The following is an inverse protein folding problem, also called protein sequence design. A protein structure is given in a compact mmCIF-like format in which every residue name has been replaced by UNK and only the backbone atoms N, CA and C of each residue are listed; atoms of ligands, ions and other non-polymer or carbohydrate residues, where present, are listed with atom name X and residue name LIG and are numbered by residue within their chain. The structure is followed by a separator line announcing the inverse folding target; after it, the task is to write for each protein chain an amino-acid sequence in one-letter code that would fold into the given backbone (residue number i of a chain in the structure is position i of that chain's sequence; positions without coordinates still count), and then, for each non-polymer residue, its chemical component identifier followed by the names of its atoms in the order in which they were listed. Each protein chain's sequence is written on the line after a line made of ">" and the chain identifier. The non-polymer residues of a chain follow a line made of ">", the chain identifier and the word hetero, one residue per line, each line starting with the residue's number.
data_IF_176063720280
#
_entry.id   IF_176063720280
#
_cell.length_a   1.000
_cell.length_b   1.000
_cell.length_c   1.000
_cell.angle_alpha   90.00
_cell.angle_beta   90.00
_cell.angle_gamma   90.00
#
_symmetry.space_group_name_H-M   'P 1'
#
loop_
_entity.id
_entity.type
_entity.pdbx_description
1 polymer ?
#
# COMPACT_ATOMS: atom_id res chain seq x y z
N UNK A 1 1.00 -9.49 24.41
CA UNK A 1 1.42 -8.42 24.05
C UNK A 1 0.09 -7.66 24.09
N UNK A 2 0.62 -5.92 24.25
CA UNK A 2 -0.48 -5.13 24.20
C UNK A 2 -0.81 -4.21 22.92
N UNK A 3 -1.84 -4.19 22.30
CA UNK A 3 -2.10 -3.56 21.43
C UNK A 3 -1.91 -2.21 20.83
N UNK A 4 -1.23 -2.77 19.51
CA UNK A 4 -0.50 -1.40 18.85
C UNK A 4 -1.10 -1.03 17.64
N UNK A 5 -0.99 0.62 17.06
CA UNK A 5 -1.46 0.78 15.83
C UNK A 5 -0.37 0.49 14.90
N UNK A 6 -1.06 0.38 13.22
CA UNK A 6 -0.37 0.48 12.44
C UNK A 6 -0.85 1.01 11.35
N UNK A 7 -0.51 1.98 10.70
CA UNK A 7 -0.67 3.00 10.18
C UNK A 7 -0.26 2.22 8.61
N UNK A 8 -1.38 1.89 7.34
CA UNK A 8 -0.79 1.58 6.03
C UNK A 8 -1.54 2.83 5.56
N UNK A 9 -0.41 3.48 4.99
CA UNK A 9 -0.60 4.81 3.78
C UNK A 9 -0.04 3.88 2.54
N UNK A 10 -1.38 4.31 1.22
CA UNK A 10 -1.65 4.25 -0.06
C UNK A 10 -0.20 5.62 -0.46
N UNK A 11 0.39 4.97 -1.24
CA UNK A 11 1.45 5.96 -1.92
C UNK A 11 0.78 7.35 -2.82
N UNK A 12 0.98 8.61 -2.89
CA UNK A 12 0.62 9.30 -3.38
C UNK A 12 0.50 9.14 -5.10
N UNK A 13 -0.27 9.97 -5.51
CA UNK A 13 -0.66 9.72 -7.22
C UNK A 13 0.73 10.03 -8.10
N UNK A 14 0.42 9.20 -9.13
CA UNK A 14 0.79 8.63 -10.38
C UNK A 14 0.59 9.48 -11.75
N UNK A 15 1.35 9.56 -12.83
CA UNK A 15 0.59 9.30 -14.22
C UNK A 15 0.08 8.62 -14.55
N UNK A 16 0.40 7.29 -13.96
CA UNK A 16 -0.01 5.83 -13.91
C UNK A 16 -1.47 5.79 -13.12
N UNK A 17 -1.62 6.38 -12.13
CA UNK A 17 -3.04 6.36 -11.76
C UNK A 17 -4.27 6.93 -12.15
N UNK A 18 -3.72 8.52 -12.63
CA UNK A 18 -4.80 8.76 -13.37
C UNK A 18 -5.19 8.55 -14.72
N UNK A 19 -3.84 7.71 -15.86
CA UNK A 19 -4.17 6.99 -17.11
C UNK A 19 -5.09 5.75 -16.43
N UNK A 20 -5.52 5.53 -15.59
CA UNK A 20 -6.03 4.29 -15.16
C UNK A 20 -5.19 3.02 -15.81
N UNK A 21 -3.86 3.29 -15.32
CA UNK A 21 -2.75 1.85 -16.16
C UNK A 21 -2.47 1.24 -15.01
N UNK A 22 -2.48 -0.74 -14.73
CA UNK A 22 -2.32 -1.17 -13.79
C UNK A 22 -0.36 -1.21 -13.70
N UNK A 23 -0.05 -1.14 -12.50
CA UNK A 23 0.96 -0.33 -12.27
C UNK A 23 1.83 -1.59 -11.67
N UNK A 24 1.52 -2.60 -10.81
CA UNK A 24 2.33 -3.81 -10.65
C UNK A 24 3.42 -3.15 -9.64
N UNK A 25 4.60 -4.05 -10.21
CA UNK A 25 6.21 -3.70 -9.69
C UNK A 25 6.66 -3.01 -10.93
N UNK A 26 6.14 -2.65 -11.96
CA UNK A 26 6.44 -1.54 -12.56
C UNK A 26 6.84 -0.03 -11.89
N UNK A 27 8.20 0.68 -12.20
CA UNK A 27 7.81 1.93 -10.84
C UNK A 27 7.87 3.07 -11.68
N UNK A 28 7.16 3.62 -11.13
CA UNK A 28 6.16 4.97 -11.83
C UNK A 28 6.46 6.15 -10.71
N UNK A 29 6.96 7.52 -10.84
CA UNK A 29 7.29 8.43 -9.87
C UNK A 29 6.00 9.25 -9.81
N UNK A 30 5.82 9.46 -8.55
CA UNK A 30 5.11 10.52 -7.97
C UNK A 30 4.92 11.56 -8.80
N UNK A 31 3.38 12.46 -9.47
CA UNK A 31 3.10 13.14 -10.13
C UNK A 31 3.28 14.27 -9.42
N UNK A 32 3.07 15.58 -9.83
CA UNK A 32 2.42 17.12 -8.93
C UNK A 32 1.52 16.72 -8.08
N UNK A 33 0.89 16.13 -7.87
CA UNK A 33 -0.90 15.78 -7.33
C UNK A 33 -0.33 14.73 -6.09
N UNK A 34 0.66 13.52 -6.41
CA UNK A 34 0.88 12.72 -5.66
C UNK A 34 2.32 13.19 -4.59
N UNK A 35 2.44 14.25 -4.73
CA UNK A 35 3.36 15.25 -4.08
C UNK A 35 2.75 15.71 -3.16
N UNK A 36 1.55 16.61 -3.71
CA UNK A 36 0.62 16.99 -2.58
C UNK A 36 0.15 16.12 -1.91
N UNK A 37 -0.35 15.38 -2.29
CA UNK A 37 -1.19 14.32 -1.51
C UNK A 37 -0.23 13.57 -0.28
N UNK A 38 1.12 13.12 -0.67
CA UNK A 38 2.42 13.29 0.41
C UNK A 38 2.03 13.65 1.74
N UNK A 39 2.30 15.76 1.36
CA UNK A 39 2.24 16.66 2.11
C UNK A 39 1.35 16.82 2.92
N UNK A 40 0.11 16.29 2.19
CA UNK A 40 -1.23 16.20 3.31
C UNK A 40 -1.05 14.87 4.37
N UNK A 41 -0.86 13.83 3.84
CA UNK A 41 -0.66 12.72 4.59
C UNK A 41 0.10 13.01 6.03
N UNK A 42 1.55 13.72 5.35
CA UNK A 42 2.36 14.33 6.88
C UNK A 42 1.91 14.95 7.81
N UNK A 43 0.74 15.97 7.53
CA UNK A 43 -0.02 16.58 7.74
C UNK A 43 -1.19 15.88 9.40
N UNK A 44 -1.78 14.91 8.12
CA UNK A 44 -2.78 14.47 9.11
C UNK A 44 -1.87 13.55 10.05
N UNK A 45 -0.95 13.04 9.96
CA UNK A 45 -0.42 11.93 10.45
C UNK A 45 0.40 12.79 12.13
N UNK A 46 0.66 14.79 12.06
CA UNK A 46 1.48 15.38 12.80
C UNK A 46 0.89 15.02 13.90
N UNK A 47 0.04 14.52 14.51
CA UNK A 47 -0.22 14.32 15.89
C UNK A 47 -0.05 13.06 16.65
N UNK A 48 0.55 12.20 15.81
CA UNK A 48 0.38 10.69 16.22
C UNK A 48 1.81 10.47 16.18
N UNK A 49 1.86 10.08 17.37
CA UNK A 49 3.89 9.79 18.00
C UNK A 49 4.44 8.79 17.54
N UNK A 50 4.62 8.65 15.98
CA UNK A 50 5.03 7.47 15.51
C UNK A 50 6.68 7.17 15.99
N UNK A 51 6.32 6.17 16.02
CA UNK A 51 7.86 5.22 16.76
C UNK A 51 8.86 5.04 15.17
N UNK A 52 8.56 4.55 14.11
CA UNK A 52 8.94 4.78 12.97
C UNK A 52 8.39 4.76 11.71
N UNK A 53 9.15 4.80 10.62
CA UNK A 53 8.12 4.97 8.76
C UNK A 53 8.98 3.90 7.57
N UNK A 54 8.06 3.08 7.44
CA UNK A 54 8.72 2.10 6.49
C UNK A 54 7.92 1.77 5.65
N UNK A 55 8.49 1.39 4.19
CA UNK A 55 8.23 1.81 3.15
C UNK A 55 8.49 0.31 1.97
N UNK A 56 7.65 0.25 0.97
CA UNK A 56 7.74 -0.10 0.27
C UNK A 56 8.95 0.46 -1.00
N UNK A 57 10.02 -0.41 -1.37
CA UNK A 57 10.82 0.29 -2.01
C UNK A 57 10.63 0.42 -3.56
N UNK A 58 9.22 0.44 -4.02
CA UNK A 58 9.05 1.06 -4.89
C UNK A 58 9.01 1.98 -4.97
N UNK A 59 9.76 3.34 -6.40
CA UNK A 59 9.80 4.79 -5.78
C UNK A 59 8.50 6.10 -5.45
N UNK A 60 7.45 5.18 -5.98
CA UNK A 60 6.15 5.98 -5.38
C UNK A 60 6.03 6.02 -4.30
N UNK A 61 6.04 4.92 -3.51
CA UNK A 61 5.94 4.63 -2.28
C UNK A 61 6.66 5.01 -0.99
N UNK A 62 8.33 5.04 -1.50
CA UNK A 62 9.60 5.52 -1.06
C UNK A 62 9.51 6.69 -1.03
N UNK A 63 9.00 7.53 -2.16
CA UNK A 63 8.94 9.46 -2.47
C UNK A 63 7.74 9.72 -1.29
N UNK A 64 6.63 9.12 -1.28
CA UNK A 64 6.02 9.65 -0.01
C UNK A 64 6.19 9.16 1.05
N UNK A 65 7.05 8.26 1.80
CA UNK A 65 7.74 7.83 2.53
C UNK A 65 8.52 8.66 3.10
N UNK A 66 9.39 9.30 2.39
CA UNK A 66 10.40 10.64 2.59
C UNK A 66 9.91 11.59 2.69
N UNK A 67 9.18 12.35 1.80
CA UNK A 67 8.24 13.63 2.10
C UNK A 67 7.74 13.89 3.84
N UNK A 68 6.86 11.92 3.77
CA UNK A 68 6.16 12.35 5.24
C UNK A 68 7.08 12.48 6.97
N UNK A 69 8.44 11.64 6.04
CA UNK A 69 9.34 11.73 7.09
C UNK A 69 10.23 13.25 6.92
N UNK A 70 10.50 13.89 6.44
CA UNK A 70 11.33 14.75 6.31
C UNK A 70 10.10 15.99 6.81
N UNK A 71 9.05 15.57 6.55
CA UNK A 71 8.01 16.46 7.15
C UNK A 71 7.54 17.10 9.04
N UNK A 72 7.87 15.70 9.33
CA UNK A 72 7.65 15.00 10.63
C UNK A 72 8.84 15.18 11.70
N UNK A 73 10.13 15.53 10.98
CA UNK A 73 11.62 15.64 11.14
C UNK A 73 11.56 14.06 11.26
N UNK A 74 11.35 12.80 10.93
CA UNK A 74 11.91 11.19 11.16
C UNK A 74 12.37 11.02 10.02
N UNK A 75 12.80 9.75 9.84
CA UNK A 75 13.37 9.31 8.71
C UNK A 75 13.18 8.03 8.54
N UNK A 76 12.93 6.96 7.20
CA UNK A 76 12.63 6.03 6.77
C UNK A 76 13.58 5.10 7.21
N UNK A 77 13.15 4.16 8.01
CA UNK A 77 13.77 3.68 9.07
C UNK A 77 14.35 2.66 8.03
N UNK A 78 13.57 1.85 7.19
CA UNK A 78 13.89 1.06 5.98
C UNK A 78 13.03 1.10 4.98
N UNK A 79 13.38 0.35 3.82
CA UNK A 79 12.48 -0.16 2.85
C UNK A 79 12.14 -1.66 3.15
N UNK A 80 10.81 -2.59 2.36
CA UNK A 80 10.73 -3.86 3.10
C UNK A 80 10.02 -4.51 1.28
N UNK A 81 10.73 -5.03 0.60
CA UNK A 81 9.49 -5.70 -0.59
C UNK A 81 8.51 -6.20 -0.83
N UNK A 82 8.20 -6.99 0.64
CA UNK A 82 6.79 -7.46 1.08
C UNK A 82 5.79 -6.08 1.12
N UNK A 83 6.32 -5.55 1.21
CA UNK A 83 5.07 -3.89 0.82
C UNK A 83 4.94 -3.31 -0.62
N UNK A 84 5.42 -4.20 -1.63
CA UNK A 84 5.61 -3.65 -2.89
C UNK A 84 3.48 -4.03 -2.98
N UNK A 85 3.37 -3.25 -4.32
CA UNK A 85 2.42 -3.68 -5.48
C UNK A 85 1.83 -5.16 -5.19
N UNK A 86 0.64 -5.44 -5.41
CA UNK A 86 0.28 -6.63 -6.34
C UNK A 86 1.11 -6.80 -7.51
N UNK A 87 1.77 -7.97 -8.08
CA UNK A 87 2.59 -7.82 -9.20
C UNK A 87 1.18 -8.00 -10.18
N UNK A 88 1.17 -7.58 -11.21
CA UNK A 88 -0.64 -7.59 -12.19
C UNK A 88 0.07 -8.46 -13.55
N UNK A 89 1.53 -8.80 -13.43
CA UNK A 89 2.33 -9.83 -14.86
C UNK A 89 1.91 -8.72 -16.02
N UNK A 90 1.46 -9.35 -16.80
CA UNK A 90 0.92 -9.04 -18.12
C UNK A 90 0.22 -7.85 -18.66
N UNK A 91 -0.58 -7.55 -17.49
CA UNK A 91 -1.32 -6.21 -17.66
C UNK A 91 -0.82 -5.24 -16.99
N UNK A 92 0.62 -4.88 -16.08
CA UNK A 92 1.35 -3.99 -15.90
C UNK A 92 1.76 -2.99 -17.26
N UNK A 93 1.27 -1.51 -17.31
CA UNK A 93 1.12 -0.42 -18.02
C UNK A 93 0.14 -0.60 -18.72
N UNK A 94 -1.42 -1.17 -18.90
CA UNK A 94 -2.18 -1.47 -20.01
C UNK A 94 -3.27 -0.82 -19.10
N UNK A 95 -4.26 -0.54 -19.88
CA UNK A 95 -5.39 -0.36 -19.41
C UNK A 95 -6.54 -1.15 -18.71
N UNK A 96 -7.20 -1.08 -18.62
CA UNK A 96 -8.79 -2.44 -18.53
C UNK A 96 -8.81 -2.45 -20.17
N UNK A 97 -9.16 -1.53 -20.81
CA UNK A 97 -9.48 -1.64 -21.89
C UNK A 97 -8.55 -2.35 -23.06
N UNK A 98 -7.35 -1.95 -22.83
CA UNK A 98 -6.06 -2.09 -23.37
C UNK A 98 -6.25 -4.19 -22.87
N UNK A 99 -6.03 -4.44 -21.62
CA UNK A 99 -6.13 -5.76 -20.92
C UNK A 99 -7.01 -6.88 -21.88
N UNK A 100 -8.24 -6.01 -22.09
CA UNK A 100 -9.38 -7.15 -22.74
C UNK A 100 -9.07 -6.90 -23.82
N UNK A 101 -8.15 -6.06 -24.34
CA UNK A 101 -7.97 -6.21 -26.21
C UNK A 101 -7.08 -7.28 -26.49
N UNK A 102 -5.81 -6.90 -25.70
CA UNK A 102 -4.54 -7.27 -26.00
C UNK A 102 -4.19 -8.90 -25.14
N UNK A 103 -5.18 -9.36 -23.80
CA UNK A 103 -5.25 -10.45 -23.18
C UNK A 103 -6.48 -11.31 -22.98
N UNK A 104 -7.44 -11.44 -23.41
CA UNK A 104 -8.55 -11.22 -23.38
C UNK A 104 -9.41 -12.39 -22.64
N UNK A 105 -8.29 -13.92 -22.86
CA UNK A 105 -8.23 -14.98 -22.38
C UNK A 105 -8.29 -15.00 -20.38
N UNK A 106 -6.47 -14.03 -19.94
CA UNK A 106 -6.01 -13.94 -18.97
C UNK A 106 -7.27 -12.50 -18.25
N UNK A 107 -7.80 -11.83 -18.74
CA UNK A 107 -8.74 -10.93 -18.49
C UNK A 107 -10.26 -11.34 -18.03
N UNK A 108 -10.39 -12.52 -18.92
CA UNK A 108 -11.90 -13.21 -18.50
C UNK A 108 -11.73 -14.52 -17.38
N UNK A 109 -10.14 -14.83 -17.36
CA UNK A 109 -9.91 -15.48 -15.71
C UNK A 109 -9.47 -14.76 -14.65
N UNK A 110 -9.27 -13.38 -15.20
CA UNK A 110 -8.51 -12.98 -13.56
C UNK A 110 -10.48 -11.91 -13.59
N UNK A 111 -11.65 -12.05 -13.94
CA UNK A 111 -12.79 -11.66 -13.99
C UNK A 111 -13.37 -12.32 -13.25
N UNK A 112 -13.40 -13.72 -13.81
CA UNK A 112 -14.29 -14.64 -13.72
C UNK A 112 -14.25 -15.46 -12.65
N UNK A 113 -12.37 -16.01 -12.58
CA UNK A 113 -12.02 -16.94 -11.76
C UNK A 113 -11.00 -16.26 -10.69
N UNK A 114 -11.10 -14.84 -10.62
CA UNK A 114 -9.92 -14.30 -9.65
C UNK A 114 -8.51 -15.14 -9.45
N UNK A 115 -8.39 -16.19 -10.94
CA UNK A 115 -6.94 -16.32 -11.62
C UNK A 115 -6.03 -15.05 -11.71
N UNK A 116 -4.65 -14.82 -11.06
CA UNK A 116 -3.60 -13.55 -11.69
C UNK A 116 -3.33 -14.29 -13.21
N UNK A 117 -3.07 -13.09 -14.21
CA UNK A 117 -2.52 -13.39 -14.84
C UNK A 117 -0.82 -13.66 -15.21
N UNK A 118 -0.34 -14.21 -16.21
CA UNK A 118 0.75 -14.45 -16.18
C UNK A 118 1.74 -13.34 -15.80
N UNK A 119 2.27 -13.52 -14.49
CA UNK A 119 4.07 -13.48 -13.92
C UNK A 119 3.08 -12.15 -12.72
N UNK A 120 1.64 -12.58 -12.68
CA UNK A 120 0.78 -11.88 -11.38
C UNK A 120 0.91 -12.39 -10.60
N UNK A 121 0.91 -11.90 -9.33
CA UNK A 121 0.65 -12.46 -8.02
C UNK A 121 -1.20 -12.49 -7.36
N UNK A 122 -1.01 -13.96 -6.87
CA UNK A 122 -3.08 -13.91 -6.35
C UNK A 122 -2.51 -13.38 -4.82
N UNK A 123 -4.09 -13.12 -5.09
CA UNK A 123 -4.29 -11.73 -3.72
C UNK A 123 -3.98 -12.80 -2.43
N UNK A 124 -3.83 -13.83 -2.34
CA UNK A 124 -3.68 -14.46 -1.09
C UNK A 124 -2.02 -14.59 -0.67
N UNK A 125 -0.74 -14.79 -1.83
CA UNK A 125 0.01 -14.54 -1.39
C UNK A 125 0.72 -13.28 -0.81
N UNK A 126 -0.37 -12.01 -1.26
CA UNK A 126 -0.06 -10.76 -1.29
C UNK A 126 -0.12 -10.17 -0.05
N UNK A 127 -1.63 -10.95 0.53
CA UNK A 127 -2.16 -10.74 1.58
C UNK A 127 -1.10 -11.70 2.72
N UNK A 128 -0.56 -12.90 2.77
CA UNK A 128 0.61 -13.47 3.29
C UNK A 128 1.98 -12.15 3.73
N UNK A 129 2.40 -12.44 2.68
CA UNK A 129 3.63 -11.13 2.31
C UNK A 129 3.53 -9.92 3.16
N UNK A 130 2.56 -9.51 3.15
CA UNK A 130 1.97 -7.84 3.63
C UNK A 130 1.80 -8.15 5.17
N UNK A 131 1.35 -9.63 5.30
CA UNK A 131 1.27 -9.53 6.83
C UNK A 131 2.61 -10.13 7.59
N UNK A 132 3.23 -10.66 6.76
CA UNK A 132 5.10 -10.72 7.40
C UNK A 132 5.67 -9.47 7.40
N UNK A 133 5.57 -8.03 6.79
CA UNK A 133 5.78 -7.10 6.59
C UNK A 133 5.70 -6.60 7.78
N UNK A 134 4.15 -6.15 7.95
CA UNK A 134 3.73 -5.70 9.14
C UNK A 134 3.84 -6.00 10.58
N UNK A 135 4.54 -7.37 10.83
CA UNK A 135 4.59 -8.44 11.61
C UNK A 135 6.23 -8.26 12.07
N UNK A 136 7.02 -8.10 10.93
CA UNK A 136 8.55 -7.52 10.65
C UNK A 136 8.44 -5.88 11.35
N UNK A 137 7.57 -5.03 10.79
CA UNK A 137 8.13 -3.50 11.51
C UNK A 137 7.36 -3.59 13.02
N UNK A 138 6.53 -4.08 13.78
CA UNK A 138 6.01 -4.48 14.74
C UNK A 138 7.07 -4.85 15.88
N UNK A 139 8.14 -5.43 15.18
CA UNK A 139 8.86 -6.22 16.11
C UNK A 139 9.99 -5.39 16.20
N UNK A 140 10.12 -4.55 14.99
CA UNK A 140 11.57 -4.03 14.76
C UNK A 140 11.24 -2.50 15.57
N UNK A 141 10.20 -1.87 15.91
CA UNK A 141 9.52 -0.80 17.05
C UNK A 141 8.82 -1.14 18.13
N UNK A 142 9.19 -2.57 18.55
CA UNK A 142 8.80 -3.00 19.82
C UNK A 142 8.49 -2.23 20.80
N UNK A 143 7.58 -1.57 21.62
CA UNK A 143 7.60 -0.81 22.90
C UNK A 143 7.53 0.85 22.55
N UNK A 144 7.58 1.47 21.35
CA UNK A 144 7.95 2.53 20.73
C UNK A 144 6.67 3.24 20.26
N UNK A 145 5.76 2.69 19.89
CA UNK A 145 4.26 3.32 19.56
C UNK A 145 3.96 2.92 18.43
N UNK A 146 3.13 3.76 17.63
CA UNK A 146 2.26 3.94 16.38
C UNK A 146 3.99 3.10 15.10
N UNK A 147 2.97 2.53 14.00
CA UNK A 147 4.20 2.32 13.01
C UNK A 147 3.64 3.12 11.61
N UNK A 148 4.24 3.72 11.04
CA UNK A 148 3.79 3.94 9.54
C UNK A 148 3.93 3.17 8.38
N UNK A 149 3.28 2.48 7.63
CA UNK A 149 3.95 1.65 6.46
C UNK A 149 3.28 2.33 5.32
N UNK A 150 4.17 2.66 4.39
CA UNK A 150 3.77 3.11 3.45
C UNK A 150 4.25 1.81 2.04
N UNK A 151 2.81 1.74 1.68
CA UNK A 151 2.06 1.18 0.90
C UNK A 151 1.54 1.17 -0.62
N UNK A 152 0.88 0.04 -1.32
CA UNK A 152 -0.05 0.23 -2.58
C UNK A 152 -1.45 -0.01 -2.42
N UNK A 153 -2.11 0.33 -2.94
CA UNK A 153 -3.68 -0.11 -3.21
C UNK A 153 -4.23 -1.44 -2.67
N UNK A 154 -3.73 -2.46 -3.71
CA UNK A 154 -4.12 -3.55 -3.90
C UNK A 154 -3.57 -4.74 -3.01
N UNK A 155 -2.31 -4.03 -2.13
CA UNK A 155 -1.36 -4.83 -1.27
C UNK A 155 -2.20 -4.34 0.10
N UNK A 156 -2.69 -3.01 0.27
CA UNK A 156 -2.95 -2.72 1.23
C UNK A 156 -4.86 -3.01 1.39
N UNK A 157 -5.45 -3.82 0.66
CA UNK A 157 -6.33 -3.86 0.67
C UNK A 157 -6.80 -5.94 1.04
N UNK A 158 -5.62 -6.11 0.38
CA UNK A 158 -4.88 -8.01 0.19
C UNK A 158 -5.49 -8.34 2.29
N UNK A 159 -4.11 -7.05 2.85
CA UNK A 159 -3.50 -7.19 4.12
C UNK A 159 -4.83 -7.44 4.91
N UNK A 160 -5.94 -6.30 4.70
CA UNK A 160 -7.23 -5.65 5.40
C UNK A 160 -8.13 -6.82 5.08
N UNK A 161 -8.50 -7.71 3.83
CA UNK A 161 -9.13 -8.64 3.57
C UNK A 161 -9.29 -9.83 4.33
N UNK A 162 -8.21 -10.23 5.38
CA UNK A 162 -8.09 -11.20 6.26
C UNK A 162 -8.98 -10.24 7.06
N UNK A 163 -9.90 -9.65 7.45
CA UNK A 163 -10.55 -9.22 8.77
C UNK A 163 -11.81 -8.86 8.06
N UNK A 164 -11.19 -8.05 7.13
CA UNK A 164 -12.68 -7.24 6.12
C UNK A 164 -12.98 -7.85 5.13
N UNK A 165 -14.07 -8.65 4.71
CA UNK A 165 -14.46 -8.99 3.57
C UNK A 165 -14.40 -7.91 2.28
N UNK A 166 -14.45 -6.83 2.34
CA UNK A 166 -14.73 -6.07 0.93
C UNK A 166 -14.47 -4.42 1.83
N UNK A 167 -13.13 -4.40 2.26
CA UNK A 167 -12.77 -3.08 2.25
C UNK A 167 -12.89 -2.36 1.37
N UNK A 168 -13.16 -0.75 1.92
CA UNK A 168 -13.09 0.24 0.85
C UNK A 168 -11.82 0.20 0.59
N UNK A 169 -12.05 0.99 -0.99
CA UNK A 169 -10.77 1.30 -1.91
C UNK A 169 -10.33 2.70 -1.11
N UNK A 170 -9.07 2.57 -1.14
CA UNK A 170 -8.29 3.89 -0.22
C UNK A 170 -7.94 4.55 -1.59
N UNK A 171 -8.09 6.06 -1.33
CA UNK A 171 -7.57 6.75 -2.41
C UNK A 171 -6.18 7.00 -2.23
N UNK A 172 -5.12 7.53 -3.21
CA UNK A 172 -3.95 7.81 -3.09
C UNK A 172 -3.55 8.96 -2.20
N UNK A 173 -2.68 8.94 -1.31
CA UNK A 173 -2.81 9.22 0.04
C UNK A 173 -3.42 9.03 1.39
N UNK A 174 -4.27 8.16 1.54
CA UNK A 174 -5.46 7.74 2.13
C UNK A 174 -4.41 6.82 3.01
N UNK A 175 -4.95 6.60 3.97
CA UNK A 175 -4.48 5.52 5.66
C UNK A 175 -5.49 5.08 6.17
N UNK A 176 -5.28 3.65 5.88
CA UNK A 176 -5.59 2.58 7.37
C UNK A 176 -5.19 2.52 8.59
N UNK A 177 -6.17 2.98 9.67
CA UNK A 177 -5.39 2.37 11.03
C UNK A 177 -5.74 1.06 11.27
N UNK A 178 -4.72 0.35 12.16
CA UNK A 178 -4.94 -1.30 12.01
C UNK A 178 -4.69 -1.56 13.40
N UNK A 179 -5.46 -2.35 14.13
CA UNK A 179 -4.69 -2.54 15.52
C UNK A 179 -4.08 -4.13 15.03
N UNK A 180 -2.78 -3.92 16.14
CA UNK A 180 -2.03 -5.50 15.57
C UNK A 180 -1.69 -5.93 17.17
N UNK A 181 -1.89 -7.33 17.50
CA UNK A 181 -1.60 -8.18 18.40
C UNK A 181 -1.30 -9.70 17.98
N UNK A 182 0.04 -9.69 17.25
CA UNK A 182 0.19 -10.37 16.62
C UNK A 182 -0.63 -10.78 14.98
N UNK A 183 -1.31 -10.65 15.14
CA UNK A 183 -2.42 -10.81 13.80
C UNK A 183 -3.38 -9.27 13.89
N UNK A 184 -3.94 -9.26 12.53
CA UNK A 184 -4.36 -8.17 12.54
C UNK A 184 -5.68 -7.93 13.27
N UNK A 185 -6.23 -6.80 14.37
CA UNK A 185 -7.29 -7.16 15.18
C UNK A 185 -8.69 -5.82 14.83
N UNK A 186 -7.93 -5.11 14.28
CA UNK A 186 -8.87 -3.88 13.98
C UNK A 186 -8.85 -3.70 12.23
N UNK A 187 -9.42 -2.45 11.62
CA UNK A 187 -9.13 -2.03 10.43
C UNK A 187 -9.99 -0.48 10.25
N UNK A 188 -9.63 0.34 9.97
CA UNK A 188 -10.40 1.31 10.26
C UNK A 188 -10.27 2.70 8.98
N UNK A 189 -10.90 3.26 8.20
CA UNK A 189 -10.07 4.34 7.23
C UNK A 189 -9.86 5.61 8.42
N UNK A 190 -8.62 5.84 8.55
CA UNK A 190 -7.62 6.87 9.42
C UNK A 190 -8.27 8.23 8.68
N UNK A 191 -7.17 8.16 7.31
CA UNK A 191 -7.71 9.32 6.10
C UNK A 191 -8.07 8.82 4.96
N UNK A 192 -8.96 9.61 4.46
CA UNK A 192 -9.64 9.09 3.17
C UNK A 192 -8.67 9.46 2.03
N UNK A 193 -7.82 10.21 2.30
CA UNK A 193 -7.26 10.24 0.89
C UNK A 193 -7.99 11.06 -0.01
N UNK A 194 -7.70 11.74 -1.57
CA UNK A 194 -7.80 12.81 -2.21
C UNK A 194 -7.16 13.05 -3.71
#
# INVERSE_FOLDING_TARGET
>A
MAERFVYLARHGETDWNLQQRWQGHTDVALNPTGHAQARGLAEAMASVPLAGIVSSDLVRASGTARIVAERLGLSVAYTDIDLRERAFGVFEGLTRDECITLHPEAWRAWVEEQRAPQGGEEPHAVAARMTRAIARAARRFDGDGPILLVTHGSALRAAVHTIAPLPPPVANGGVWRLGWAGRITLAEVFVRGG
#
